data_IF_644025843534
#
_entry.id   IF_644025843534
#
_cell.length_a   1.000
_cell.length_b   1.000
_cell.length_c   1.000
_cell.angle_alpha   90.00
_cell.angle_beta   90.00
_cell.angle_gamma   90.00
#
_symmetry.space_group_name_H-M   'P 1'
#
loop_
_entity.id
_entity.type
_entity.pdbx_description
1 polymer ?
#
# COMPACT_ATOMS: atom_id res chain seq x y z
N UNK A 1 -8.64 8.00 4.61
CA UNK A 1 -9.51 8.48 3.62
C UNK A 1 -9.42 9.24 2.86
N UNK A 2 -10.03 9.19 1.85
CA UNK A 2 -9.89 9.77 0.53
C UNK A 2 -11.00 10.83 0.14
N UNK A 3 -10.52 12.15 -0.72
CA UNK A 3 -11.58 12.95 -0.97
C UNK A 3 -12.57 12.68 -1.86
N UNK A 4 -14.11 13.21 -1.17
CA UNK A 4 -15.17 12.40 -1.56
C UNK A 4 -15.32 12.18 -3.40
N UNK A 5 -14.64 13.33 -4.16
CA UNK A 5 -14.50 12.79 -5.51
C UNK A 5 -14.16 12.02 -6.03
N UNK A 6 -12.84 11.39 -5.65
CA UNK A 6 -12.02 10.12 -5.28
C UNK A 6 -12.96 9.03 -5.33
N UNK A 7 -13.83 9.00 -4.44
CA UNK A 7 -15.11 7.80 -4.06
C UNK A 7 -15.22 6.72 -5.50
N UNK A 8 -15.36 7.40 -6.95
CA UNK A 8 -15.67 6.37 -7.56
C UNK A 8 -14.38 5.30 -8.42
N UNK A 9 -13.44 5.76 -7.81
CA UNK A 9 -12.28 4.27 -7.80
C UNK A 9 -12.16 3.43 -7.29
N UNK A 10 -12.84 3.62 -6.10
CA UNK A 10 -12.19 2.64 -4.33
C UNK A 10 -13.40 1.61 -4.19
N UNK A 11 -13.68 1.31 -3.58
CA UNK A 11 -14.25 0.26 -2.73
C UNK A 11 -14.40 1.57 -1.53
N UNK A 12 -15.66 1.47 -0.98
CA UNK A 12 -15.75 3.11 0.07
C UNK A 12 -16.44 1.82 0.89
N UNK A 13 -16.52 2.23 2.12
CA UNK A 13 -16.54 2.04 3.52
C UNK A 13 -17.68 2.79 4.35
N UNK A 14 -18.65 2.31 4.67
CA UNK A 14 -19.36 3.23 5.78
C UNK A 14 -19.66 3.08 6.92
N UNK A 15 -18.91 3.89 7.89
CA UNK A 15 -19.26 3.54 9.42
C UNK A 15 -20.49 3.98 10.53
N UNK A 16 -20.91 3.60 11.44
CA UNK A 16 -21.36 4.22 12.80
C UNK A 16 -20.69 4.69 13.54
N UNK A 17 -20.95 5.51 14.21
CA UNK A 17 -20.13 6.41 15.49
C UNK A 17 -19.21 5.24 16.16
N UNK A 18 -19.35 4.57 16.11
CA UNK A 18 -18.48 3.45 16.99
C UNK A 18 -17.32 2.78 15.67
N UNK A 19 -17.05 2.64 14.64
CA UNK A 19 -16.45 2.49 13.37
C UNK A 19 -16.87 1.11 13.15
N UNK A 20 -17.84 0.67 13.11
CA UNK A 20 -18.46 -0.05 12.94
C UNK A 20 -18.66 -0.20 11.30
N UNK A 21 -18.45 -1.19 10.65
CA UNK A 21 -19.18 -1.24 9.20
C UNK A 21 -20.39 -1.33 8.93
N UNK A 22 -21.21 -0.54 8.14
CA UNK A 22 -22.21 -0.75 7.88
C UNK A 22 -22.84 -0.68 6.70
N UNK A 23 -21.31 -0.70 6.05
CA UNK A 23 -22.23 -0.55 4.26
C UNK A 23 -20.51 -0.71 3.46
N UNK A 24 -20.44 -1.18 2.67
CA UNK A 24 -19.69 -1.34 1.64
C UNK A 24 -20.33 -1.43 0.03
N UNK A 25 -19.56 -0.41 -0.44
CA UNK A 25 -19.94 -0.02 -2.20
C UNK A 25 -18.43 0.17 -2.69
N UNK A 26 -18.53 -0.86 -3.55
CA UNK A 26 -17.44 -0.80 -4.83
C UNK A 26 -17.69 0.10 -5.93
N UNK A 27 -17.00 1.09 -6.11
CA UNK A 27 -16.82 2.45 -7.11
C UNK A 27 -18.37 2.63 -7.38
N UNK A 28 -18.48 3.37 -6.15
CA UNK A 28 -19.85 4.01 -6.41
C UNK A 28 -19.96 4.59 -7.37
N UNK A 29 -21.32 4.75 -7.86
CA UNK A 29 -21.69 5.88 -9.49
C UNK A 29 -22.16 6.88 -8.41
N UNK A 30 -23.16 6.68 -7.47
CA UNK A 30 -23.80 8.27 -6.73
C UNK A 30 -22.77 8.18 -5.59
N UNK A 31 -22.42 9.98 -4.91
CA UNK A 31 -22.10 10.15 -3.68
C UNK A 31 -22.41 9.39 -2.75
N UNK A 32 -21.18 8.38 -1.67
CA UNK A 32 -21.01 7.44 -0.96
C UNK A 32 -21.58 8.33 0.32
N UNK A 33 -22.32 7.99 1.55
CA UNK A 33 -22.44 8.64 3.08
C UNK A 33 -20.58 8.79 3.27
N UNK A 34 -20.44 10.43 3.21
CA UNK A 34 -19.14 10.80 3.83
C UNK A 34 -18.74 10.20 5.22
N UNK A 35 -17.51 10.18 5.75
CA UNK A 35 -17.03 9.92 7.40
C UNK A 35 -17.69 10.58 7.98
N UNK A 36 -17.76 9.95 9.64
CA UNK A 36 -18.97 11.01 10.74
C UNK A 36 -18.34 12.04 10.87
N UNK A 37 -16.67 12.27 10.90
CA UNK A 37 -15.89 13.70 10.95
C UNK A 37 -15.78 14.76 10.05
N UNK A 38 -15.84 14.23 9.18
CA UNK A 38 -15.68 15.45 7.52
C UNK A 38 -16.44 14.66 6.30
N UNK A 39 -17.49 15.65 6.46
CA UNK A 39 -18.19 15.52 5.11
C UNK A 39 -17.83 15.77 3.95
N UNK A 40 -16.39 16.05 3.62
CA UNK A 40 -15.76 16.21 2.66
C UNK A 40 -15.04 14.66 1.65
N UNK A 41 -14.68 13.73 2.98
CA UNK A 41 -14.15 12.86 2.70
C UNK A 41 -15.07 11.31 3.01
N UNK A 42 -14.80 10.23 2.81
CA UNK A 42 -15.09 9.02 2.42
C UNK A 42 -13.88 8.16 2.83
N UNK A 43 -14.39 6.91 3.36
CA UNK A 43 -13.29 5.75 3.65
C UNK A 43 -13.30 4.84 2.56
N UNK A 44 -12.25 4.78 2.19
CA UNK A 44 -11.84 3.40 0.77
C UNK A 44 -10.89 2.90 1.24
N UNK A 45 -11.07 0.96 0.90
CA UNK A 45 -11.06 0.11 1.73
C UNK A 45 -9.71 -0.55 0.95
N UNK A 46 -8.12 -0.33 1.74
CA UNK A 46 -7.10 -0.59 1.35
C UNK A 46 -6.93 -2.01 0.82
N UNK A 47 -7.70 -3.12 1.33
CA UNK A 47 -7.36 -4.57 0.83
C UNK A 47 -6.40 -4.99 2.02
N UNK A 48 -6.53 -4.13 2.75
CA UNK A 48 -6.12 -4.87 4.00
C UNK A 48 -6.64 -4.95 5.35
N UNK A 49 -6.70 -6.44 5.90
CA UNK A 49 -7.25 -6.41 6.61
C UNK A 49 -6.76 -7.96 7.60
N UNK A 50 -7.08 -7.39 8.95
CA UNK A 50 -6.79 -8.28 10.23
C UNK A 50 -7.87 -8.72 11.02
N UNK A 51 -7.87 -10.35 11.17
CA UNK A 51 -8.74 -11.02 11.63
C UNK A 51 -8.56 -11.68 13.20
N UNK A 52 -9.71 -12.33 13.94
CA UNK A 52 -9.50 -13.14 14.67
C UNK A 52 -9.44 -14.64 13.56
N UNK A 53 -8.70 -15.61 14.13
CA UNK A 53 -8.04 -16.84 13.44
C UNK A 53 -9.52 -17.50 13.09
N UNK A 54 -10.42 -17.96 14.10
CA UNK A 54 -11.02 -18.34 13.64
C UNK A 54 -12.60 -17.56 12.86
N UNK A 55 -12.72 -16.72 13.19
CA UNK A 55 -13.67 -15.96 12.36
C UNK A 55 -13.82 -15.99 11.41
N UNK A 56 -11.94 -15.85 10.59
CA UNK A 56 -11.69 -16.29 9.41
C UNK A 56 -11.54 -17.18 8.55
N UNK A 57 -11.07 -18.16 9.12
CA UNK A 57 -11.19 -19.86 9.07
C UNK A 57 -12.60 -19.92 8.98
N UNK A 58 -13.68 -20.04 9.50
CA UNK A 58 -14.91 -20.60 9.61
C UNK A 58 -15.50 -19.45 8.59
N UNK A 59 -15.47 -18.28 8.41
CA UNK A 59 -15.93 -17.54 6.83
C UNK A 59 -15.38 -18.62 5.75
N UNK A 60 -14.02 -18.38 5.61
CA UNK A 60 -13.31 -18.68 4.25
C UNK A 60 -14.29 -20.18 4.17
N UNK A 61 -13.89 -21.29 4.94
CA UNK A 61 -14.90 -22.40 4.63
C UNK A 61 -16.65 -22.41 4.51
N UNK A 62 -16.90 -21.45 5.39
CA UNK A 62 -18.79 -21.01 4.50
C UNK A 62 -18.62 -20.29 3.20
N UNK A 63 -17.72 -19.82 2.45
CA UNK A 63 -17.47 -19.26 1.27
C UNK A 63 -16.73 -19.82 0.36
N UNK A 64 -16.38 -21.15 0.74
CA UNK A 64 -15.86 -22.16 -0.44
C UNK A 64 -17.05 -22.83 -0.61
N UNK A 65 -18.39 -22.77 0.22
CA UNK A 65 -19.27 -23.88 -0.24
C UNK A 65 -20.68 -23.17 -1.29
N UNK A 66 -20.13 -21.90 -1.82
CA UNK A 66 -20.82 -21.00 -2.77
C UNK A 66 -20.20 -21.24 -3.77
N UNK A 67 -20.83 -21.84 -4.63
CA UNK A 67 -19.90 -22.19 -5.93
C UNK A 67 -20.17 -20.89 -7.14
N UNK A 68 -21.01 -19.81 -6.86
CA UNK A 68 -20.77 -18.48 -7.38
C UNK A 68 -20.18 -17.18 -6.53
N UNK A 69 -19.49 -17.91 -5.74
CA UNK A 69 -18.51 -16.88 -4.87
C UNK A 69 -17.15 -16.49 -5.89
N UNK A 70 -16.95 -15.27 -6.29
CA UNK A 70 -15.15 -14.70 -6.14
C UNK A 70 -14.40 -15.10 -5.59
N UNK A 71 -14.50 -15.75 -4.14
CA UNK A 71 -13.98 -16.26 -3.50
C UNK A 71 -12.95 -14.43 -3.12
N UNK A 72 -13.33 -13.33 -3.52
CA UNK A 72 -13.02 -11.83 -3.02
C UNK A 72 -13.34 -11.41 -1.55
N UNK A 73 -12.68 -10.80 -1.15
CA UNK A 73 -12.39 -10.90 0.55
C UNK A 73 -13.47 -9.46 0.69
N UNK A 74 -13.24 -8.66 -0.73
CA UNK A 74 -14.23 -7.51 -0.81
C UNK A 74 -15.43 -7.42 -0.95
N UNK A 75 -15.74 -8.62 -2.19
CA UNK A 75 -17.01 -8.92 -2.71
C UNK A 75 -17.69 -9.83 -1.75
N UNK A 76 -16.63 -10.56 -1.63
CA UNK A 76 -17.72 -11.84 -0.69
C UNK A 76 -17.38 -12.11 0.46
N UNK A 77 -16.61 -12.21 1.22
CA UNK A 77 -16.01 -12.07 2.67
C UNK A 77 -16.46 -10.91 3.70
N UNK A 78 -16.22 -9.88 3.23
CA UNK A 78 -16.28 -8.74 4.06
C UNK A 78 -17.78 -8.63 4.03
N UNK A 79 -18.62 -8.13 3.17
CA UNK A 79 -20.11 -7.82 2.93
C UNK A 79 -21.25 -9.11 3.58
N UNK A 80 -20.64 -10.32 3.65
CA UNK A 80 -21.33 -11.32 4.43
C UNK A 80 -20.91 -11.33 6.05
N UNK A 81 -19.94 -10.89 6.05
CA UNK A 81 -19.10 -10.23 7.86
C UNK A 81 -20.04 -9.23 8.07
N UNK A 82 -20.11 -7.73 7.85
CA UNK A 82 -20.43 -7.00 8.49
C UNK A 82 -21.84 -6.39 8.90
N UNK A 83 -22.63 -7.35 8.23
CA UNK A 83 -24.03 -7.30 8.56
C UNK A 83 -24.84 -7.93 10.29
N UNK A 84 -23.20 -8.60 10.70
CA UNK A 84 -23.69 -9.37 12.15
C UNK A 84 -22.25 -8.31 12.69
N UNK A 85 -22.20 -6.83 12.26
CA UNK A 85 -21.62 -6.05 13.46
C UNK A 85 -20.55 -6.36 13.73
N UNK A 86 -19.71 -7.36 13.46
CA UNK A 86 -18.48 -7.69 13.73
C UNK A 86 -17.11 -6.92 13.31
N UNK A 87 -17.22 -6.30 11.90
CA UNK A 87 -16.20 -5.78 11.23
C UNK A 87 -16.02 -4.16 11.87
N UNK A 88 -14.92 -3.88 12.20
CA UNK A 88 -14.69 -2.29 12.30
C UNK A 88 -13.38 -1.89 11.47
N UNK A 89 -13.47 -0.86 11.36
CA UNK A 89 -12.82 0.05 10.27
C UNK A 89 -11.65 0.54 11.37
N UNK A 90 -10.19 0.35 11.04
CA UNK A 90 -9.25 1.02 11.63
C UNK A 90 -8.52 2.23 10.52
N UNK A 91 -8.74 3.60 10.97
CA UNK A 91 -8.12 4.82 9.91
C UNK A 91 -7.31 4.93 10.26
N UNK A 92 -6.17 4.35 8.96
CA UNK A 92 -4.91 4.26 8.70
C UNK A 92 -4.17 5.62 8.99
N UNK A 93 -5.26 7.05 8.25
CA UNK A 93 -4.38 8.43 8.72
C UNK A 93 -4.07 8.69 10.17
N UNK A 94 -4.52 7.71 11.11
CA UNK A 94 -4.23 8.33 12.18
C UNK A 94 -2.67 7.06 12.92
N UNK A 95 -2.35 6.30 12.04
CA UNK A 95 -0.65 5.56 12.27
C UNK A 95 0.30 6.44 12.94
N UNK A 96 0.85 6.13 13.42
CA UNK A 96 1.81 6.62 14.10
C UNK A 96 3.26 5.76 14.11
N UNK A 97 3.66 5.99 12.92
CA UNK A 97 5.27 5.12 12.58
C UNK A 97 6.49 5.79 13.33
N UNK A 98 7.26 4.80 14.01
CA UNK A 98 8.40 5.14 15.13
C UNK A 98 9.35 5.88 13.84
N UNK A 99 9.57 6.77 14.14
CA UNK A 99 10.83 7.74 13.43
C UNK A 99 9.69 8.15 12.29
N UNK A 100 8.98 8.22 11.84
CA UNK A 100 8.54 8.79 10.53
C UNK A 100 8.80 10.11 10.93
N UNK A 101 8.71 10.70 9.76
CA UNK A 101 8.29 12.59 9.91
C UNK A 101 6.75 12.82 9.27
N UNK A 102 6.58 13.75 9.90
CA UNK A 102 5.00 13.90 9.60
C UNK A 102 4.29 13.47 8.40
N UNK A 103 4.92 13.92 7.33
CA UNK A 103 4.91 13.52 5.52
C UNK A 103 4.30 12.34 5.63
N UNK A 104 5.07 11.45 6.03
CA UNK A 104 5.08 9.61 6.08
C UNK A 104 3.69 8.63 6.47
N UNK A 105 3.23 9.64 7.47
CA UNK A 105 1.50 9.37 8.22
C UNK A 105 0.77 8.86 7.21
N UNK A 106 0.53 7.84 7.21
CA UNK A 106 -0.86 7.08 6.23
C UNK A 106 -0.10 7.20 4.49
N UNK A 107 0.90 6.83 4.34
CA UNK A 107 1.75 6.75 3.14
C UNK A 107 1.08 5.46 2.89
N UNK A 108 0.46 5.52 1.73
CA UNK A 108 -0.33 4.47 1.19
C UNK A 108 -0.40 4.52 -0.74
N UNK A 109 0.31 3.62 -1.37
CA UNK A 109 -0.21 3.45 -3.07
C UNK A 109 -0.73 2.15 -3.41
N UNK A 110 -1.02 2.31 -4.31
CA UNK A 110 -2.19 1.18 -5.13
C UNK A 110 -0.80 1.07 -6.28
N UNK A 111 -0.47 -0.14 -6.21
CA UNK A 111 0.39 -0.44 -7.53
C UNK A 111 -0.32 -1.61 -8.68
N UNK A 112 -1.81 -1.02 -8.56
CA UNK A 112 -2.42 -1.99 -9.85
C UNK A 112 -2.03 -1.63 -11.10
N UNK A 113 -1.47 -0.42 -11.02
CA UNK A 113 -1.35 -0.68 -12.86
C UNK A 113 0.54 -0.36 -12.67
N UNK A 114 0.88 -0.33 -13.95
CA UNK A 114 2.49 0.24 -14.68
C UNK A 114 3.00 1.09 -14.10
N UNK A 115 2.05 2.33 -14.69
CA UNK A 115 2.59 3.58 -14.26
C UNK A 115 2.35 3.71 -12.45
N UNK A 116 1.72 3.37 -11.56
CA UNK A 116 1.76 3.51 -10.53
C UNK A 116 2.38 3.13 -9.70
N UNK A 117 2.67 1.73 -10.12
CA UNK A 117 4.23 0.96 -9.98
C UNK A 117 5.18 2.03 -9.71
N UNK A 118 5.64 1.65 -11.32
CA UNK A 118 6.87 3.15 -11.53
C UNK A 118 7.00 4.22 -10.38
N UNK A 119 6.01 4.77 -10.58
CA UNK A 119 5.19 6.10 -9.77
C UNK A 119 6.00 5.76 -8.11
N UNK A 120 5.49 4.93 -7.82
CA UNK A 120 5.85 4.58 -6.40
C UNK A 120 7.23 4.32 -6.27
N UNK A 121 8.24 3.47 -7.11
CA UNK A 121 9.60 3.29 -7.13
C UNK A 121 10.04 4.22 -6.92
N UNK A 122 9.71 5.59 -8.12
CA UNK A 122 10.21 7.01 -8.26
C UNK A 122 10.06 7.86 -7.30
N UNK A 123 9.05 7.76 -6.05
CA UNK A 123 9.12 8.46 -4.94
C UNK A 123 9.97 7.83 -3.62
N UNK A 124 10.87 6.50 -4.19
CA UNK A 124 11.58 6.71 -2.97
C UNK A 124 13.56 7.10 -3.35
N UNK A 125 13.17 7.36 -4.60
CA UNK A 125 14.71 8.21 -5.22
C UNK A 125 14.70 9.44 -4.89
N UNK A 126 13.65 10.51 -4.58
CA UNK A 126 13.68 11.89 -4.37
C UNK A 126 14.59 12.25 -3.49
N UNK A 127 14.75 13.44 -3.24
CA UNK A 127 15.88 13.57 -2.13
C UNK A 127 15.04 13.62 -0.76
N UNK A 128 13.59 13.96 -0.80
CA UNK A 128 12.80 13.80 0.41
C UNK A 128 11.83 12.84 0.19
N UNK A 129 11.54 11.54 0.15
CA UNK A 129 10.69 10.81 -0.20
C UNK A 129 9.46 11.08 1.08
N UNK A 130 8.70 10.09 0.54
CA UNK A 130 7.27 10.48 1.66
C UNK A 130 7.54 8.93 2.71
N UNK A 131 7.71 7.65 1.76
CA UNK A 131 7.69 6.70 2.21
C UNK A 131 9.59 6.83 2.43
N UNK A 132 10.31 6.82 3.94
CA UNK A 132 11.80 6.47 4.48
C UNK A 132 11.97 5.01 4.65
N UNK A 133 12.43 4.09 3.51
CA UNK A 133 13.19 3.20 3.80
C UNK A 133 14.23 3.20 4.76
N UNK A 134 15.23 3.90 5.01
CA UNK A 134 16.30 4.01 6.17
C UNK A 134 15.14 4.38 7.30
N UNK A 135 14.49 4.30 7.72
CA UNK A 135 13.91 4.29 9.39
C UNK A 135 14.30 2.85 9.97
N UNK A 136 15.58 3.31 10.53
CA UNK A 136 15.67 2.79 11.54
C UNK A 136 14.60 2.22 12.81
N UNK A 137 14.06 2.87 13.33
CA UNK A 137 12.65 2.74 14.60
C UNK A 137 11.50 1.85 13.95
N UNK A 138 11.58 1.65 12.39
CA UNK A 138 10.35 0.93 11.82
C UNK A 138 11.50 0.17 10.57
N UNK A 139 11.98 -0.53 10.86
CA UNK A 139 12.69 -1.07 9.46
C UNK A 139 11.81 -2.11 8.75
N UNK A 140 11.66 -1.67 7.49
CA UNK A 140 10.96 -3.21 6.56
C UNK A 140 12.03 -3.82 6.63
N UNK A 141 10.83 -4.82 6.65
CA UNK A 141 11.70 -6.53 6.94
C UNK A 141 10.81 -7.21 5.54
N UNK A 142 12.19 -7.32 4.41
CA UNK A 142 11.89 -8.45 3.62
C UNK A 142 12.67 -9.42 3.39
N UNK A 143 12.88 -10.22 2.61
CA UNK A 143 13.69 -11.05 2.14
C UNK A 143 15.51 -10.57 1.58
N UNK A 144 16.15 -10.31 2.17
CA UNK A 144 17.71 -9.59 2.01
C UNK A 144 18.43 -10.73 1.53
N UNK A 145 18.83 -11.15 0.30
CA UNK A 145 19.58 -12.19 -0.47
C UNK A 145 20.99 -12.02 0.21
N UNK A 146 21.85 -12.99 0.48
CA UNK A 146 23.14 -12.27 1.09
C UNK A 146 24.39 -12.54 -0.12
N UNK A 147 23.72 -11.12 -0.74
CA UNK A 147 24.73 -10.53 -1.93
C UNK A 147 25.93 -9.81 -1.78
N UNK A 148 26.86 -9.70 -2.17
CA UNK A 148 27.87 -8.43 -2.15
C UNK A 148 27.49 -7.59 -2.60
N UNK A 149 27.89 -5.82 -2.29
CA UNK A 149 27.58 -4.57 -2.20
C UNK A 149 27.85 -4.12 -3.24
N UNK A 150 26.86 -3.24 -4.07
CA UNK A 150 27.10 -2.81 -5.55
C UNK A 150 28.06 -2.17 -5.98
N UNK A 151 28.52 -2.61 -6.83
CA UNK A 151 30.00 -2.16 -7.47
C UNK A 151 29.90 -1.33 -8.67
N UNK A 152 30.52 -0.38 -8.47
CA UNK A 152 30.77 0.54 -9.68
C UNK A 152 32.47 0.71 -10.19
N UNK A 153 32.25 -0.24 -11.69
CA UNK A 153 33.59 -0.29 -12.14
C UNK A 153 33.77 0.15 -13.65
N UNK A 154 34.67 0.18 -13.71
CA UNK A 154 35.87 1.10 -15.19
C UNK A 154 35.67 2.81 -14.95
N UNK A 155 37.32 2.93 -14.44
CA UNK A 155 37.47 4.55 -15.07
C UNK A 155 38.50 4.03 -16.23
N UNK A 156 37.77 4.49 -17.36
CA UNK A 156 38.73 4.97 -18.47
C UNK A 156 38.34 6.13 -19.35
N UNK A 157 39.06 6.42 -20.33
CA UNK A 157 38.42 8.20 -20.96
C UNK A 157 37.62 8.56 -21.16
N UNK A 158 36.89 7.57 -21.17
CA UNK A 158 34.96 7.88 -21.60
C UNK A 158 34.24 7.18 -21.01
N UNK A 159 34.29 5.92 -19.76
CA UNK A 159 33.59 5.34 -19.55
C UNK A 159 33.80 5.04 -17.99
N UNK A 160 33.12 5.59 -17.57
CA UNK A 160 32.87 5.34 -15.92
C UNK A 160 31.45 4.83 -14.97
N UNK A 161 31.12 4.42 -14.29
CA UNK A 161 29.91 3.58 -13.81
C UNK A 161 29.22 4.56 -12.55
N UNK A 162 28.02 5.49 -13.27
CA UNK A 162 27.30 6.57 -12.69
C UNK A 162 26.13 5.73 -11.87
N UNK A 163 25.85 6.86 -10.35
CA UNK A 163 24.19 6.65 -10.18
C UNK A 163 24.06 7.65 -10.18
N UNK A 164 22.71 8.00 -9.95
CA UNK A 164 22.44 9.36 -10.00
C UNK A 164 21.01 9.41 -9.41
N UNK A 165 20.36 10.01 -8.12
CA UNK A 165 19.09 9.82 -8.08
C UNK A 165 18.52 8.34 -8.05
N UNK A 166 19.11 8.01 -7.85
CA UNK A 166 19.44 6.27 -8.02
C UNK A 166 19.08 5.23 -6.74
N UNK A 167 18.58 3.82 -6.11
CA UNK A 167 18.65 3.19 -5.57
C UNK A 167 19.52 1.65 -6.04
N UNK A 168 20.30 1.57 -5.80
CA UNK A 168 21.14 -0.10 -6.17
C UNK A 168 21.25 -0.83 -5.31
N UNK A 169 20.38 -1.87 -5.74
CA UNK A 169 20.61 -2.84 -4.71
C UNK A 169 21.89 -3.90 -4.75
N UNK A 170 22.18 -4.78 -3.40
CA UNK A 170 23.17 -5.44 -3.51
C UNK A 170 23.12 -6.31 -4.74
N UNK A 171 24.49 -6.53 -5.16
CA UNK A 171 24.88 -7.92 -6.27
C UNK A 171 25.08 -7.33 -7.60
N UNK A 172 24.18 -5.94 -7.34
CA UNK A 172 24.45 -4.96 -8.75
C UNK A 172 26.04 -4.64 -9.31
N UNK A 173 26.30 -4.93 -10.86
CA UNK A 173 27.63 -4.17 -10.87
C UNK A 173 27.14 -3.28 -12.45
N UNK A 174 27.37 -1.87 -11.73
CA UNK A 174 27.67 -0.60 -12.83
C UNK A 174 28.49 -0.71 -13.71
N UNK A 175 28.83 -0.91 -14.71
CA UNK A 175 29.98 -1.36 -15.41
C UNK A 175 29.85 -0.37 -16.48
N UNK A 176 31.06 1.00 -16.67
CA UNK A 176 31.04 2.19 -17.50
C UNK A 176 29.61 2.42 -18.25
N UNK A 177 28.56 2.57 -17.20
CA UNK A 177 27.03 2.96 -17.83
C UNK A 177 26.63 4.39 -16.70
N UNK A 178 25.73 5.07 -17.18
CA UNK A 178 25.47 5.99 -16.53
C UNK A 178 23.88 5.66 -15.70
N UNK A 179 23.24 5.44 -14.74
CA UNK A 179 21.77 5.17 -14.51
C UNK A 179 21.12 6.16 -13.15
N UNK A 180 20.35 6.71 -13.87
CA UNK A 180 19.69 8.05 -13.76
C UNK A 180 18.28 7.60 -13.36
N UNK A 181 17.83 8.50 -12.40
CA UNK A 181 16.36 8.28 -12.06
C UNK A 181 15.60 6.47 -11.58
N UNK A 182 16.15 5.81 -11.57
CA UNK A 182 16.26 4.79 -11.05
C UNK A 182 15.83 3.62 -9.82
N UNK A 183 15.28 3.00 -10.22
CA UNK A 183 15.60 1.80 -8.95
C UNK A 183 15.76 0.02 -9.92
N UNK A 184 17.19 -0.23 -9.13
CA UNK A 184 17.86 -1.53 -9.79
C UNK A 184 17.73 -2.47 -8.94
N UNK A 185 16.68 -3.21 -8.41
CA UNK A 185 16.54 -4.71 -8.21
C UNK A 185 17.87 -5.46 -8.14
N UNK A 186 18.14 -6.77 -7.47
CA UNK A 186 19.02 -7.47 -7.73
C UNK A 186 18.79 -8.76 -8.21
#
# INVERSE_FOLDING_TARGET
PVPLQEAKHFGIIEVDDEWRMTGFVEKPINPPKPMPNDPHRVLASMGNYVFERNALVNELILDAQFADSDHDFGKNIIPRMFPRGQVFVYDFSQNKVPGAVQEEVGYWRDVGTLDAYWESNMDLVGIKPEFDLYNQKWPVRSHTPPLPPAKFVHFSDLRTGHAINAIISAGSIISGALVINSVLGY
#
